data_IF_421082420948
#
_entry.id   IF_421082420948
#
_cell.length_a   1.000
_cell.length_b   1.000
_cell.length_c   1.000
_cell.angle_alpha   90.00
_cell.angle_beta   90.00
_cell.angle_gamma   90.00
#
_symmetry.space_group_name_H-M   'P 1'
#
loop_
_entity.id
_entity.type
_entity.pdbx_description
1 polymer ?
#
# COMPACT_ATOMS: atom_id res chain seq x y z
N UNK A 1 -23.37 12.92 -10.07
CA UNK A 1 -23.06 11.75 -9.54
C UNK A 1 -21.05 11.76 -8.69
N UNK A 2 -20.72 12.15 -7.58
CA UNK A 2 -19.73 12.04 -7.30
C UNK A 2 -19.12 10.57 -7.49
N UNK A 3 -17.70 10.46 -8.24
CA UNK A 3 -17.87 8.60 -8.49
C UNK A 3 -16.89 8.57 -6.80
N UNK A 4 -17.54 7.03 -6.70
CA UNK A 4 -16.91 6.61 -6.09
C UNK A 4 -15.81 6.03 -5.30
N UNK A 5 -15.16 6.41 -4.61
CA UNK A 5 -13.59 5.93 -4.55
C UNK A 5 -14.15 4.33 -3.70
N UNK A 6 -13.15 3.41 -5.10
CA UNK A 6 -13.37 1.79 -4.63
C UNK A 6 -11.52 2.15 -3.87
N UNK A 7 -11.94 1.94 -2.16
CA UNK A 7 -10.35 1.32 -1.07
C UNK A 7 -10.46 -0.28 -0.92
N UNK A 8 -9.31 -1.15 -1.68
CA UNK A 8 -9.31 -2.28 -1.86
C UNK A 8 -8.19 -2.78 -0.91
N UNK A 9 -8.35 -3.61 0.16
CA UNK A 9 -7.49 -4.60 0.59
C UNK A 9 -6.91 -5.84 -0.20
N UNK A 10 -5.50 -6.50 -0.48
CA UNK A 10 -5.24 -7.43 -0.81
C UNK A 10 -4.30 -8.24 0.11
N UNK A 11 -4.81 -8.82 0.79
CA UNK A 11 -4.10 -9.81 1.61
C UNK A 11 -3.33 -10.89 1.17
N UNK A 12 -2.54 -11.93 2.06
CA UNK A 12 -1.92 -13.18 0.82
C UNK A 12 -0.47 -13.29 2.01
N UNK A 13 -0.13 -14.56 2.15
CA UNK A 13 1.04 -15.08 2.48
C UNK A 13 2.03 -14.18 1.25
N UNK A 14 3.10 -14.14 2.49
CA UNK A 14 4.29 -13.92 1.09
C UNK A 14 4.88 -14.67 0.44
N UNK A 15 5.28 -14.46 -0.32
CA UNK A 15 5.81 -15.31 -1.23
C UNK A 15 4.90 -16.21 -2.77
N UNK A 16 3.93 -15.98 -2.29
CA UNK A 16 2.54 -16.17 -3.22
C UNK A 16 2.24 -15.39 -4.76
N UNK A 17 2.72 -14.64 -4.60
CA UNK A 17 2.76 -13.61 -5.40
C UNK A 17 1.12 -12.78 -5.37
N UNK A 18 0.93 -12.27 -4.35
CA UNK A 18 0.49 -11.07 -3.74
C UNK A 18 1.01 -9.86 -4.60
N UNK A 19 1.82 -9.41 -4.20
CA UNK A 19 1.93 -8.27 -4.60
C UNK A 19 2.40 -8.27 -6.27
N UNK A 20 2.37 -9.06 -7.01
CA UNK A 20 2.75 -9.33 -8.35
C UNK A 20 1.22 -9.48 -8.93
N UNK A 21 0.63 -9.74 -8.44
CA UNK A 21 -1.01 -9.93 -8.31
C UNK A 21 -1.75 -8.27 -8.47
N UNK A 22 -0.94 -7.68 -7.25
CA UNK A 22 -1.97 -6.40 -7.03
C UNK A 22 -1.42 -5.52 -8.12
N UNK A 23 -0.01 -5.57 -8.25
CA UNK A 23 0.94 -4.87 -9.69
C UNK A 23 0.30 -4.84 -10.85
N UNK A 24 -0.01 -6.14 -11.07
CA UNK A 24 -0.27 -6.15 -13.00
C UNK A 24 -1.86 -6.31 -12.52
N UNK A 25 -2.80 -6.25 -11.42
CA UNK A 25 -3.94 -5.43 -11.15
C UNK A 25 -3.92 -4.04 -11.76
N UNK A 26 -3.55 -3.17 -11.34
CA UNK A 26 -3.22 -1.82 -11.14
C UNK A 26 -2.65 -1.86 -13.17
N UNK A 27 -1.98 -1.93 -13.33
CA UNK A 27 -1.59 -1.95 -14.35
C UNK A 27 -2.58 -1.84 -15.50
N UNK A 28 -2.81 -2.91 -15.39
CA UNK A 28 -4.41 -2.90 -16.21
C UNK A 28 -5.79 -2.38 -15.79
N UNK A 29 -5.49 -1.50 -14.41
CA UNK A 29 -6.83 -0.30 -14.57
C UNK A 29 -5.78 0.85 -14.98
N UNK A 30 -4.79 1.45 -14.97
CA UNK A 30 -4.26 2.94 -15.25
C UNK A 30 -4.39 2.73 -17.09
N UNK A 31 -3.93 1.36 -17.33
CA UNK A 31 -4.86 1.12 -18.79
C UNK A 31 -5.31 1.57 -19.36
N UNK A 32 -6.80 1.46 -18.90
CA UNK A 32 -8.25 1.77 -19.42
C UNK A 32 -8.31 3.09 -18.16
N UNK A 33 -7.20 3.59 -18.28
CA UNK A 33 -7.19 5.22 -17.67
C UNK A 33 -7.81 5.79 -16.18
N UNK A 34 -7.89 4.93 -15.66
CA UNK A 34 -8.39 4.62 -14.06
C UNK A 34 -7.30 5.31 -13.16
N UNK A 35 -7.31 6.21 -12.21
CA UNK A 35 -6.38 6.72 -11.58
C UNK A 35 -6.06 5.93 -9.89
N UNK A 36 -5.35 5.50 -9.93
CA UNK A 36 -4.96 4.45 -8.63
C UNK A 36 -3.78 4.66 -7.91
N UNK A 37 -3.70 4.49 -6.88
CA UNK A 37 -3.14 4.50 -5.88
C UNK A 37 -2.63 3.01 -5.22
N UNK A 38 -1.30 2.97 -5.08
CA UNK A 38 -1.17 1.82 -4.34
C UNK A 38 -0.13 2.12 -3.33
N UNK A 39 -0.72 1.38 -2.29
CA UNK A 39 -0.20 1.73 -0.53
C UNK A 39 0.70 0.70 -0.03
N UNK A 40 1.57 0.15 -0.60
CA UNK A 40 2.31 -1.25 0.35
C UNK A 40 2.53 -0.88 1.36
N UNK A 41 2.07 -2.21 2.03
CA UNK A 41 1.99 -2.51 3.58
C UNK A 41 3.06 -3.28 3.84
N UNK A 42 3.75 -3.72 3.33
CA UNK A 42 5.26 -5.31 3.41
C UNK A 42 6.16 -3.92 3.97
N UNK A 43 6.84 -4.85 5.18
CA UNK A 43 8.29 -4.24 5.12
C UNK A 43 9.54 -3.75 4.49
N UNK A 44 9.11 -4.99 3.47
CA UNK A 44 9.89 -5.22 2.64
C UNK A 44 10.11 -3.94 1.80
N UNK A 45 9.04 -3.16 1.63
CA UNK A 45 8.81 -2.04 0.90
C UNK A 45 9.23 -2.57 -0.71
N UNK A 46 7.72 -3.98 -1.02
CA UNK A 46 8.64 -4.25 -2.55
C UNK A 46 7.24 -4.46 -3.29
N UNK A 47 5.90 -3.49 -2.71
CA UNK A 47 4.57 -3.85 -3.52
C UNK A 47 4.54 -2.89 -4.54
N UNK A 48 5.64 -1.67 -5.22
CA UNK A 48 5.22 -1.19 -5.71
C UNK A 48 6.56 -0.92 -7.05
N UNK A 49 7.30 -2.17 -6.73
CA UNK A 49 8.49 -2.22 -7.45
C UNK A 49 8.83 -2.29 -9.25
N UNK A 50 7.73 -3.08 -9.09
CA UNK A 50 7.43 -3.05 -11.05
C UNK A 50 7.26 -2.04 -11.30
N UNK A 51 6.10 -1.38 -10.49
CA UNK A 51 4.84 -0.03 -11.16
C UNK A 51 6.03 0.98 -11.59
N UNK A 52 6.82 0.87 -10.36
CA UNK A 52 8.16 1.89 -10.54
C UNK A 52 9.30 1.76 -11.63
N UNK A 53 9.46 0.38 -12.38
CA UNK A 53 10.20 0.24 -13.30
C UNK A 53 11.63 -0.39 -12.47
N UNK A 54 11.36 -0.96 -11.61
CA UNK A 54 12.24 -1.82 -10.57
C UNK A 54 12.87 -1.21 -9.68
N UNK A 55 12.54 0.26 -9.69
CA UNK A 55 13.30 0.91 -8.58
C UNK A 55 12.40 0.34 -7.46
N UNK A 56 13.46 0.80 -6.07
CA UNK A 56 12.99 0.65 -4.55
C UNK A 56 12.77 1.85 -4.09
N UNK A 57 11.48 2.12 -4.00
CA UNK A 57 11.61 3.64 -3.29
C UNK A 57 11.59 3.51 -1.56
N UNK A 58 11.98 5.05 -0.99
CA UNK A 58 12.02 5.30 0.31
C UNK A 58 10.76 4.86 0.92
N UNK A 59 10.84 4.60 2.03
CA UNK A 59 9.36 4.29 2.90
C UNK A 59 8.80 5.75 3.84
N UNK A 60 7.51 5.24 3.82
CA UNK A 60 6.91 6.88 4.60
C UNK A 60 7.62 6.55 6.25
N UNK A 61 7.91 5.67 6.65
CA UNK A 61 8.17 5.63 7.85
C UNK A 61 10.33 6.11 7.83
N UNK A 62 10.78 5.92 7.11
CA UNK A 62 11.99 6.16 6.39
C UNK A 62 12.11 7.70 6.45
N UNK A 63 11.29 8.05 5.52
CA UNK A 63 11.20 9.72 5.14
C UNK A 63 11.24 10.53 6.84
N UNK A 64 10.19 10.11 7.36
CA UNK A 64 9.54 10.24 8.57
C UNK A 64 10.78 10.50 9.44
N UNK A 65 11.99 9.81 9.39
CA UNK A 65 12.90 9.23 10.56
C UNK A 65 14.03 10.37 10.40
N UNK A 66 14.36 10.91 8.97
CA UNK A 66 15.04 11.12 8.55
C UNK A 66 14.49 12.67 8.11
N UNK A 67 13.53 13.61 7.89
CA UNK A 67 12.96 14.41 8.08
C UNK A 67 12.34 14.92 9.25
N UNK A 68 12.94 15.95 9.83
CA UNK A 68 12.29 16.49 11.15
C UNK A 68 11.40 17.51 11.34
N UNK A 69 11.28 18.02 10.00
CA UNK A 69 10.83 19.47 9.57
C UNK A 69 9.21 19.08 9.31
N UNK A 70 9.26 19.80 8.02
CA UNK A 70 8.65 19.65 6.73
C UNK A 70 7.94 18.07 5.99
N UNK A 71 7.61 17.33 6.04
CA UNK A 71 7.05 16.29 5.14
C UNK A 71 6.22 16.73 4.24
N UNK A 72 6.16 16.40 2.78
CA UNK A 72 5.53 16.73 1.88
C UNK A 72 4.84 15.05 1.19
N UNK A 73 3.89 15.24 0.28
CA UNK A 73 3.41 14.04 0.00
C UNK A 73 4.28 13.42 -1.56
N UNK A 74 4.86 14.67 -1.89
CA UNK A 74 5.65 14.13 -2.80
C UNK A 74 7.09 13.83 -2.42
N UNK A 75 7.53 13.85 -0.88
CA UNK A 75 8.43 13.20 -0.80
C UNK A 75 8.17 11.43 -0.07
N UNK A 76 6.85 11.17 -0.09
CA UNK A 76 6.51 9.89 0.08
C UNK A 76 5.96 9.35 -0.89
N UNK A 77 5.14 9.81 -2.11
CA UNK A 77 4.64 9.28 -3.49
C UNK A 77 5.57 9.25 -4.59
N UNK A 78 5.44 8.16 -5.59
CA UNK A 78 6.29 8.43 -6.38
C UNK A 78 5.18 7.83 -7.55
N UNK A 79 5.52 8.53 -8.59
CA UNK A 79 4.48 8.31 -9.34
C UNK A 79 5.24 7.14 -10.84
N UNK A 80 4.74 6.31 -10.57
CA UNK A 80 5.03 5.23 -11.68
C UNK A 80 4.38 4.86 -12.95
N UNK A 81 3.95 3.57 -13.78
CA UNK A 81 3.68 2.94 -15.25
C UNK A 81 2.16 3.42 -14.93
N UNK A 82 2.36 4.35 -16.24
CA UNK A 82 0.86 5.22 -16.90
C UNK A 82 0.50 6.66 -15.51
N UNK A 83 1.28 6.78 -14.73
CA UNK A 83 0.43 7.80 -13.71
C UNK A 83 0.10 6.83 -12.65
N UNK A 84 0.14 5.94 -12.76
CA UNK A 84 0.21 5.25 -11.17
C UNK A 84 0.58 5.66 -10.25
N UNK A 85 0.20 6.27 -8.61
CA UNK A 85 0.41 6.66 -7.80
C UNK A 85 1.08 5.65 -6.72
N UNK A 86 2.29 5.36 -5.86
CA UNK A 86 2.77 4.65 -5.63
C UNK A 86 3.42 5.33 -4.00
N UNK A 87 2.93 4.72 -3.10
CA UNK A 87 3.83 4.63 -1.57
C UNK A 87 4.56 3.18 -0.71
N UNK A 88 4.76 3.26 -0.58
CA UNK A 88 5.42 2.17 1.00
C UNK A 88 5.16 2.47 1.99
N UNK A 89 4.63 2.19 2.79
CA UNK A 89 4.58 2.09 4.39
C UNK A 89 5.69 1.94 5.11
N UNK A 90 6.63 0.67 4.93
CA UNK A 90 7.40 0.31 5.22
C UNK A 90 7.40 -0.27 6.92
N UNK A 91 8.26 -0.75 7.79
CA UNK A 91 7.97 -1.49 8.93
C UNK A 91 8.54 -0.94 10.12
N UNK A 92 8.91 -0.90 10.87
CA UNK A 92 9.71 -0.92 12.38
C UNK A 92 11.02 -1.41 11.73
N UNK A 93 12.22 -0.83 12.65
CA UNK A 93 13.58 -1.51 12.97
C UNK A 93 13.09 -2.92 13.11
N UNK A 94 14.21 -4.27 12.94
CA UNK A 94 14.02 -4.81 13.18
C UNK A 94 14.19 -4.95 14.86
N UNK A 95 13.68 -5.86 16.06
CA UNK A 95 13.45 -5.71 16.95
C UNK A 95 12.68 -4.81 17.81
N UNK A 96 11.98 -3.79 17.14
CA UNK A 96 11.67 -2.62 17.40
C UNK A 96 9.85 -2.40 16.93
N UNK A 97 8.66 -3.18 18.07
CA UNK A 97 7.28 -3.33 17.85
C UNK A 97 7.06 -3.60 16.71
N UNK A 98 5.64 -3.72 16.46
CA UNK A 98 4.72 -4.16 15.49
C UNK A 98 4.63 -3.64 14.52
N UNK A 99 5.32 -4.04 13.09
CA UNK A 99 5.27 -3.34 11.76
C UNK A 99 4.01 -2.96 11.36
N UNK A 100 2.39 -3.66 12.33
CA UNK A 100 1.50 -2.68 12.12
C UNK A 100 0.98 -1.32 12.34
N UNK A 101 2.04 -0.86 13.43
CA UNK A 101 1.92 0.46 14.05
C UNK A 101 2.53 1.16 12.64
N UNK A 102 3.45 0.90 12.02
CA UNK A 102 3.94 1.67 10.95
C UNK A 102 2.83 2.14 9.52
N UNK A 103 1.68 0.85 9.43
CA UNK A 103 0.75 1.04 8.43
C UNK A 103 -0.17 2.49 8.99
N UNK A 104 -0.49 2.14 10.51
CA UNK A 104 -1.43 3.30 10.92
C UNK A 104 -1.09 4.07 10.27
N UNK A 105 0.22 5.05 10.93
CA UNK A 105 1.04 6.11 10.97
C UNK A 105 1.03 6.96 9.73
N UNK A 106 1.35 5.42 8.72
CA UNK A 106 1.61 5.86 7.06
C UNK A 106 0.18 6.21 6.16
N UNK A 107 -0.89 5.33 7.07
CA UNK A 107 -2.16 5.55 6.49
C UNK A 107 -2.52 7.46 6.80
N UNK A 108 -2.48 7.83 8.07
CA UNK A 108 -3.13 9.08 8.83
C UNK A 108 -2.06 9.96 8.29
N UNK A 109 -1.15 9.42 7.99
CA UNK A 109 -0.02 10.79 7.23
C UNK A 109 -0.60 11.06 5.70
N UNK A 110 -0.74 10.31 4.80
CA UNK A 110 -1.07 10.08 3.79
C UNK A 110 -2.80 11.01 3.87
N UNK A 111 -3.60 10.50 4.39
CA UNK A 111 -4.62 11.18 4.62
C UNK A 111 -4.71 12.74 5.24
N UNK A 112 -3.25 13.39 5.62
CA UNK A 112 -3.27 14.70 6.47
C UNK A 112 -2.46 15.35 5.16
N UNK A 113 -1.91 14.76 4.59
CA UNK A 113 -0.99 15.11 3.05
C UNK A 113 -1.63 15.27 2.19
N UNK A 114 -3.10 14.98 1.82
CA UNK A 114 -4.04 14.77 1.35
C UNK A 114 -3.56 13.82 -0.04
N UNK A 115 -3.50 12.72 0.12
CA UNK A 115 -2.91 11.40 -0.70
C UNK A 115 -4.37 10.90 -1.26
N UNK A 116 -5.33 10.92 -0.82
CA UNK A 116 -6.80 10.68 -1.46
C UNK A 116 -7.76 12.05 -2.22
N UNK A 117 -6.87 11.84 -2.90
CA UNK A 117 -8.07 12.94 -4.23
C UNK A 117 -8.90 12.64 -4.45
N UNK A 118 -9.94 13.73 -5.00
CA UNK A 118 -10.83 13.17 -5.35
C UNK A 118 -11.01 12.27 -6.98
N UNK A 119 -9.92 12.83 -7.70
CA UNK A 119 -9.71 11.89 -9.46
C UNK A 119 -9.34 10.53 -8.83
N UNK A 120 -9.20 9.70 -7.40
CA UNK A 120 -9.07 8.65 -7.37
C UNK A 120 -10.08 7.80 -7.71
N UNK A 121 -9.83 6.53 -8.99
CA UNK A 121 -10.47 5.72 -8.58
C UNK A 121 -10.52 4.25 -8.01
N UNK A 122 -9.49 4.00 -7.26
CA UNK A 122 -9.11 2.51 -6.48
C UNK A 122 -7.78 2.99 -5.92
N UNK A 123 -8.36 2.63 -4.93
CA UNK A 123 -7.01 2.64 -3.61
C UNK A 123 -6.58 1.18 -3.64
N UNK A 124 -5.57 0.90 -3.53
CA UNK A 124 -4.98 -0.79 -2.76
C UNK A 124 -3.62 -0.80 -2.03
N UNK A 125 -4.55 -1.51 -1.01
CA UNK A 125 -3.56 -2.24 0.02
C UNK A 125 -3.00 -2.65 0.01
N UNK A 126 -1.47 -3.06 -0.36
CA UNK A 126 -1.36 -4.42 -0.67
C UNK A 126 -0.34 -5.09 0.58
N UNK A 127 -1.24 -5.98 1.56
CA UNK A 127 -0.94 -6.05 3.01
C UNK A 127 -0.69 -7.54 2.76
N UNK A 128 -0.05 -7.77 4.09
CA UNK A 128 1.12 -8.63 4.21
C UNK A 128 0.13 -9.91 5.14
N UNK A 129 -0.09 -10.94 4.75
CA UNK A 129 -1.25 -11.94 5.78
C UNK A 129 -0.85 -12.83 6.52
N UNK A 130 -0.27 -12.65 6.51
CA UNK A 130 1.38 -13.66 7.64
C UNK A 130 1.68 -13.27 9.00
N UNK A 131 0.59 -12.30 9.00
CA UNK A 131 1.47 -11.55 10.69
C UNK A 131 0.67 -11.15 11.35
N UNK A 132 0.65 -11.54 12.74
CA UNK A 132 0.16 -11.77 13.67
C UNK A 132 -0.06 -10.03 14.85
N UNK A 133 0.07 -9.11 13.95
CA UNK A 133 -0.22 -7.59 14.31
C UNK A 133 -1.30 -7.48 14.07
N UNK A 134 -2.23 -7.05 15.27
CA UNK A 134 -3.41 -6.30 14.76
C UNK A 134 -3.46 -4.65 13.88
N UNK A 135 -2.27 -4.25 13.92
CA UNK A 135 -2.14 -2.89 12.53
C UNK A 135 -2.25 -3.68 10.82
N UNK A 136 -1.70 -4.38 10.85
CA UNK A 136 -2.29 -5.39 9.39
C UNK A 136 -3.98 -5.34 9.54
N UNK A 137 -4.44 -5.36 10.22
CA UNK A 137 -5.93 -5.55 10.21
C UNK A 137 -6.88 -3.63 9.81
N UNK A 138 -5.43 -2.64 10.15
CA UNK A 138 -5.86 -1.23 9.99
C UNK A 138 -6.94 -0.89 8.63
N UNK A 139 -6.49 -1.14 7.45
CA UNK A 139 -7.40 -0.98 6.41
C UNK A 139 -8.64 -1.21 6.23
N UNK A 140 -8.88 -2.17 6.89
CA UNK A 140 -10.43 -3.16 7.08
C UNK A 140 -11.12 -2.48 8.79
N UNK A 141 -10.20 -2.45 9.79
CA UNK A 141 -11.20 -1.77 10.91
C UNK A 141 -11.48 -0.16 11.10
N UNK A 142 -10.69 0.22 10.53
CA UNK A 142 -10.86 1.95 10.32
C UNK A 142 -11.81 2.15 9.16
N UNK A 143 -12.15 1.08 8.51
CA UNK A 143 -13.42 0.93 7.78
C UNK A 143 -12.49 2.12 6.29
N UNK A 144 -11.36 1.98 5.91
CA UNK A 144 -10.33 2.25 4.55
C UNK A 144 -10.81 1.54 3.55
N UNK A 145 -10.69 0.05 3.80
CA UNK A 145 -10.95 -0.68 2.90
C UNK A 145 -12.68 -1.16 3.13
N UNK A 146 -13.38 -1.14 1.86
CA UNK A 146 -14.39 -1.40 1.96
C UNK A 146 -14.72 -3.15 0.93
N UNK A 147 -13.37 -3.36 0.52
CA UNK A 147 -13.79 -4.54 -0.17
C UNK A 147 -11.97 -5.08 0.19
N UNK A 148 -12.24 -6.98 0.20
CA UNK A 148 -10.80 -7.49 0.65
C UNK A 148 -10.46 -8.35 -0.26
N UNK A 149 -9.76 -8.30 -1.03
CA UNK A 149 -9.43 -9.61 -1.73
C UNK A 149 -8.37 -10.68 -0.98
N UNK A 150 -8.15 -12.24 -1.61
CA UNK A 150 -7.68 -13.11 -0.68
C UNK A 150 -6.74 -13.74 -2.12
N UNK A 151 -5.57 -13.20 -1.78
CA UNK A 151 -4.63 -13.97 -2.63
C UNK A 151 -3.97 -15.49 -2.03
N UNK A 152 -4.56 -16.57 -3.07
CA UNK A 152 -4.12 -18.18 -2.39
C UNK A 152 -3.71 -18.53 -3.16
N UNK A 153 -3.02 -19.97 -3.13
CA UNK A 153 -2.03 -20.95 -4.03
C UNK A 153 -2.69 -22.06 -4.55
N UNK A 154 -4.03 -22.24 -3.19
CA UNK A 154 -4.25 -23.23 -3.68
C UNK A 154 -3.74 -24.60 -2.18
N UNK A 155 -2.74 -24.17 -1.87
CA UNK A 155 -1.96 -24.85 -0.80
C UNK A 155 -2.58 -24.11 0.32
N UNK A 156 -2.41 -25.82 1.23
CA UNK A 156 -3.05 -25.83 2.88
C UNK A 156 -2.20 -24.42 3.56
N UNK A 157 -1.23 -24.45 3.55
CA UNK A 157 -0.66 -22.90 4.25
C UNK A 157 -0.90 -21.86 3.63
N UNK A 158 -1.45 -21.63 2.83
CA UNK A 158 -1.92 -20.32 2.39
C UNK A 158 -3.14 -19.93 2.15
N UNK A 159 -4.18 -20.77 2.75
CA UNK A 159 -5.36 -20.23 3.48
C UNK A 159 -4.84 -20.22 4.82
#
# INVERSE_FOLDING_TARGET
MSKKLRQIAIYGKGGIGKSTTTQNLTAGLVEQGKHVLVVGCDPKAASTRLLLGGLHQKTVLDTSRDNKTEIQLSDLEKVGFKGVRCVESGGPEPGVGCAGRGIITSISMLEQLGAYTEDLDYVFYDVLGDVVCGGFAMPIREGKAKEIYIVASGEMMAL
#
